data_IF_183900349554
#
_entry.id   IF_183900349554
#
_cell.length_a   1.000
_cell.length_b   1.000
_cell.length_c   1.000
_cell.angle_alpha   90.00
_cell.angle_beta   90.00
_cell.angle_gamma   90.00
#
_symmetry.space_group_name_H-M   'P 1'
#
loop_
_entity.id
_entity.type
_entity.pdbx_description
1 polymer ?
2 non-polymer ?
3 non-polymer ?
4 water ?
#
# COMPACT_ATOMS: atom_id res chain seq x y z
N UNK A 12 4.44 5.72 28.43
CA UNK A 12 4.59 6.09 26.98
C UNK A 12 4.89 4.80 26.16
N UNK A 13 6.10 4.63 25.59
CA UNK A 13 6.31 3.62 24.55
C UNK A 13 7.76 3.21 24.35
N UNK A 14 7.92 2.00 23.80
CA UNK A 14 9.21 1.34 23.71
C UNK A 14 9.60 1.21 22.25
N UNK A 15 10.87 1.43 21.95
CA UNK A 15 11.32 1.28 20.58
C UNK A 15 11.37 -0.19 20.25
N UNK A 16 10.96 -0.53 19.02
CA UNK A 16 10.91 -1.91 18.56
C UNK A 16 11.56 -1.99 17.19
N UNK A 17 11.83 -3.20 16.75
CA UNK A 17 12.40 -3.44 15.41
C UNK A 17 11.82 -4.75 14.94
N UNK A 18 11.78 -4.96 13.63
CA UNK A 18 11.36 -6.27 13.10
C UNK A 18 12.51 -7.24 13.30
N UNK A 19 12.31 -8.23 14.18
CA UNK A 19 13.28 -9.27 14.45
C UNK A 19 13.20 -10.26 13.30
N UNK A 20 11.98 -10.63 12.93
CA UNK A 20 11.82 -11.66 11.94
C UNK A 20 10.43 -11.61 11.33
N UNK A 21 10.31 -12.04 10.09
CA UNK A 21 9.04 -12.28 9.42
C UNK A 21 9.06 -13.71 8.96
N UNK A 22 8.06 -14.50 9.35
CA UNK A 22 7.98 -15.88 8.93
C UNK A 22 6.54 -16.37 8.77
N UNK A 23 6.36 -17.50 8.08
CA UNK A 23 5.07 -18.20 8.03
C UNK A 23 5.00 -19.02 9.30
N UNK A 24 3.95 -18.77 10.09
CA UNK A 24 3.58 -19.63 11.19
C UNK A 24 3.62 -21.10 10.74
N UNK A 25 4.45 -21.93 11.37
CA UNK A 25 4.59 -23.34 10.95
C UNK A 25 3.36 -24.22 11.19
N UNK A 26 2.18 -23.66 11.42
CA UNK A 26 0.97 -24.51 11.55
C UNK A 26 -0.11 -23.94 10.67
N UNK A 27 -0.41 -22.68 10.88
CA UNK A 27 -1.34 -21.92 10.02
C UNK A 27 -0.73 -21.41 8.68
N UNK A 28 0.58 -21.56 8.50
CA UNK A 28 1.29 -21.19 7.25
C UNK A 28 0.88 -19.82 6.75
N UNK A 29 0.75 -18.92 7.71
CA UNK A 29 0.52 -17.55 7.43
C UNK A 29 1.53 -16.70 8.20
N UNK A 30 1.79 -15.50 7.66
CA UNK A 30 2.83 -14.63 8.14
C UNK A 30 2.65 -14.10 9.55
N UNK A 31 3.74 -14.11 10.30
CA UNK A 31 3.78 -13.42 11.58
C UNK A 31 5.06 -12.60 11.65
N UNK A 32 4.90 -11.38 12.09
CA UNK A 32 6.02 -10.43 12.27
C UNK A 32 6.39 -10.54 13.76
N UNK A 33 7.61 -10.97 14.08
CA UNK A 33 8.09 -10.89 15.47
C UNK A 33 8.82 -9.57 15.62
N UNK A 34 8.27 -8.67 16.45
CA UNK A 34 8.92 -7.44 16.79
C UNK A 34 9.70 -7.61 18.08
N UNK A 35 10.94 -7.14 18.09
CA UNK A 35 11.76 -7.16 19.27
C UNK A 35 11.54 -5.85 19.99
N UNK A 36 11.56 -5.87 21.31
CA UNK A 36 11.38 -4.65 22.10
C UNK A 36 12.75 -4.24 22.60
N UNK A 37 13.30 -3.17 22.05
CA UNK A 37 14.63 -2.76 22.48
C UNK A 37 14.68 -2.51 24.00
N UNK A 38 15.84 -2.83 24.57
CA UNK A 38 16.06 -2.69 26.01
C UNK A 38 15.49 -3.85 26.79
N UNK A 39 15.00 -4.89 26.08
CA UNK A 39 14.48 -6.10 26.70
C UNK A 39 14.79 -7.38 25.92
N UNK A 40 14.47 -8.49 26.55
CA UNK A 40 14.41 -9.80 25.89
C UNK A 40 13.00 -10.23 25.45
N UNK A 41 12.14 -9.26 25.27
CA UNK A 41 10.76 -9.50 24.98
C UNK A 41 10.49 -9.33 23.50
N UNK A 42 9.49 -10.05 23.01
CA UNK A 42 9.05 -9.88 21.63
C UNK A 42 7.54 -9.84 21.56
N UNK A 43 7.08 -9.14 20.55
CA UNK A 43 5.65 -9.01 20.24
C UNK A 43 5.34 -9.60 18.85
N UNK A 44 4.68 -10.76 18.81
CA UNK A 44 4.25 -11.32 17.54
C UNK A 44 2.98 -10.64 16.98
N UNK A 45 2.99 -10.27 15.71
CA UNK A 45 1.78 -9.74 15.04
C UNK A 45 1.53 -10.51 13.76
N UNK A 46 0.37 -11.14 13.67
CA UNK A 46 -0.01 -11.95 12.49
C UNK A 46 -0.58 -11.01 11.43
N UNK A 47 -0.16 -11.18 10.19
CA UNK A 47 -0.58 -10.31 9.11
C UNK A 47 -1.01 -11.16 7.92
N UNK A 48 -1.60 -10.51 6.91
CA UNK A 48 -2.11 -11.25 5.73
C UNK A 48 -1.00 -11.66 4.79
N UNK A 49 -1.36 -12.54 3.84
CA UNK A 49 -0.42 -13.05 2.87
C UNK A 49 0.17 -11.92 2.06
N UNK A 50 -0.66 -11.11 1.47
CA UNK A 50 -0.18 -9.94 0.74
C UNK A 50 0.62 -8.95 1.54
N UNK A 51 0.25 -8.69 2.79
CA UNK A 51 1.03 -7.74 3.62
C UNK A 51 2.39 -8.38 3.92
N UNK A 52 2.41 -9.67 4.19
CA UNK A 52 3.64 -10.40 4.50
C UNK A 52 4.61 -10.39 3.33
N UNK A 53 4.10 -10.61 2.12
CA UNK A 53 4.93 -10.48 0.90
C UNK A 53 5.51 -9.07 0.73
N UNK A 54 4.70 -8.05 0.95
CA UNK A 54 5.13 -6.65 0.85
C UNK A 54 6.22 -6.36 1.87
N UNK A 55 6.04 -6.90 3.08
CA UNK A 55 7.03 -6.71 4.13
C UNK A 55 8.31 -7.46 3.85
N UNK A 56 8.20 -8.66 3.31
CA UNK A 56 9.38 -9.42 2.90
C UNK A 56 10.21 -8.62 1.91
N UNK A 57 9.54 -8.14 0.86
CA UNK A 57 10.22 -7.41 -0.19
C UNK A 57 10.95 -6.23 0.42
N UNK A 58 10.27 -5.57 1.36
CA UNK A 58 10.83 -4.37 2.01
C UNK A 58 12.01 -4.77 2.90
N UNK A 59 11.86 -5.85 3.66
CA UNK A 59 12.94 -6.30 4.51
C UNK A 59 14.19 -6.69 3.71
N UNK A 60 13.97 -7.26 2.54
CA UNK A 60 15.06 -7.64 1.64
C UNK A 60 15.70 -6.42 1.01
N UNK A 61 15.01 -5.29 1.11
CA UNK A 61 15.39 -4.03 0.49
C UNK A 61 15.51 -4.31 -1.00
N UNK A 62 14.48 -4.97 -1.48
CA UNK A 62 14.35 -5.44 -2.85
C UNK A 62 14.28 -4.24 -3.82
N UNK A 63 15.17 -4.17 -4.81
CA UNK A 63 15.13 -3.08 -5.78
C UNK A 63 14.29 -3.46 -7.00
N UNK A 64 13.27 -2.66 -7.30
CA UNK A 64 12.35 -2.95 -8.41
C UNK A 64 12.22 -1.82 -9.37
N UNK A 65 12.09 -2.14 -10.65
CA UNK A 65 11.93 -1.12 -11.67
C UNK A 65 10.66 -0.29 -11.52
N UNK A 66 9.58 -0.90 -11.00
CA UNK A 66 8.33 -0.19 -10.82
C UNK A 66 7.96 -0.03 -9.35
N UNK A 67 7.34 1.09 -9.02
CA UNK A 67 6.88 1.33 -7.64
C UNK A 67 5.80 0.37 -7.23
N UNK A 68 6.00 -0.34 -6.12
CA UNK A 68 4.94 -1.11 -5.51
C UNK A 68 4.13 -0.15 -4.67
N UNK A 69 3.08 -0.62 -4.01
CA UNK A 69 2.05 0.24 -3.41
C UNK A 69 2.63 1.09 -2.33
N UNK A 70 3.53 0.52 -1.54
CA UNK A 70 4.10 1.31 -0.45
C UNK A 70 5.07 2.29 -0.95
N UNK A 71 5.78 1.95 -2.02
CA UNK A 71 6.61 2.93 -2.65
C UNK A 71 5.83 4.12 -3.18
N UNK A 72 4.65 3.84 -3.73
CA UNK A 72 3.80 4.86 -4.28
C UNK A 72 3.38 5.77 -3.15
N UNK A 73 3.04 5.19 -2.01
CA UNK A 73 2.65 6.01 -0.88
C UNK A 73 3.78 6.89 -0.47
N UNK A 74 4.99 6.36 -0.43
CA UNK A 74 6.12 7.18 0.02
C UNK A 74 6.39 8.23 -1.00
N UNK A 75 6.18 7.96 -2.28
CA UNK A 75 6.40 9.09 -3.27
C UNK A 75 5.36 10.16 -3.16
N UNK A 76 4.15 9.80 -2.76
CA UNK A 76 3.10 10.79 -2.49
C UNK A 76 3.52 11.69 -1.34
N UNK A 77 4.04 11.06 -0.29
CA UNK A 77 4.54 11.80 0.86
C UNK A 77 5.56 12.81 0.41
N UNK A 78 6.55 12.32 -0.32
CA UNK A 78 7.66 13.16 -0.82
C UNK A 78 7.17 14.33 -1.68
N UNK A 79 6.31 14.04 -2.64
CA UNK A 79 5.64 15.05 -3.46
C UNK A 79 4.96 16.13 -2.65
N UNK A 80 4.38 15.75 -1.53
CA UNK A 80 3.65 16.69 -0.68
C UNK A 80 4.52 17.26 0.44
N UNK A 81 5.83 17.02 0.37
CA UNK A 81 6.81 17.58 1.32
C UNK A 81 6.58 17.08 2.74
N UNK A 82 6.62 15.77 2.87
CA UNK A 82 6.32 15.10 4.10
C UNK A 82 7.10 13.80 4.12
N UNK A 83 7.33 13.30 5.32
CA UNK A 83 8.05 12.06 5.49
C UNK A 83 7.40 11.26 6.58
N UNK A 84 7.65 9.96 6.57
CA UNK A 84 7.30 9.13 7.73
C UNK A 84 8.23 9.52 8.90
N UNK A 85 7.62 9.78 10.05
CA UNK A 85 8.34 10.20 11.23
C UNK A 85 8.60 9.02 12.14
N UNK A 86 7.55 8.22 12.34
CA UNK A 86 7.61 7.08 13.21
C UNK A 86 6.29 6.37 13.10
N UNK A 87 6.23 5.23 13.73
CA UNK A 87 5.11 4.35 13.63
C UNK A 87 4.93 3.79 15.06
N UNK A 88 3.70 3.70 15.53
CA UNK A 88 3.35 3.27 16.87
C UNK A 88 2.32 2.15 16.77
N UNK A 89 2.62 0.98 17.35
CA UNK A 89 1.62 -0.06 17.60
C UNK A 89 1.16 0.17 19.03
N UNK A 90 -0.11 0.55 19.18
CA UNK A 90 -0.56 1.14 20.44
C UNK A 90 -1.67 0.40 21.18
N UNK A 91 -2.51 -0.35 20.46
CA UNK A 91 -3.63 -0.99 21.11
C UNK A 91 -3.93 -2.34 20.55
N UNK A 92 -4.69 -3.11 21.31
CA UNK A 92 -5.22 -4.40 20.87
C UNK A 92 -6.68 -4.48 21.25
N UNK A 93 -7.51 -4.84 20.27
CA UNK A 93 -8.95 -4.99 20.47
C UNK A 93 -9.39 -6.19 19.66
N UNK A 94 -9.99 -7.18 20.32
CA UNK A 94 -10.56 -8.37 19.68
C UNK A 94 -9.65 -8.91 18.59
N UNK A 95 -8.46 -9.32 19.01
CA UNK A 95 -7.46 -9.88 18.11
C UNK A 95 -6.89 -8.92 17.09
N UNK A 96 -7.22 -7.63 17.16
CA UNK A 96 -6.70 -6.65 16.21
C UNK A 96 -5.79 -5.65 16.86
N UNK A 97 -4.57 -5.53 16.35
CA UNK A 97 -3.64 -4.48 16.76
C UNK A 97 -3.94 -3.23 15.96
N UNK A 98 -3.92 -2.09 16.65
CA UNK A 98 -4.13 -0.78 16.03
C UNK A 98 -2.83 0.02 16.07
N UNK A 99 -2.53 0.69 14.96
CA UNK A 99 -1.33 1.49 14.85
C UNK A 99 -1.60 2.91 14.42
N UNK A 100 -0.56 3.73 14.61
CA UNK A 100 -0.56 5.10 14.13
C UNK A 100 0.63 5.30 13.23
N UNK A 101 0.37 5.81 12.02
CA UNK A 101 1.43 6.30 11.15
C UNK A 101 1.59 7.78 11.43
N UNK A 102 2.77 8.17 11.94
CA UNK A 102 3.03 9.56 12.22
C UNK A 102 3.86 10.06 11.06
N UNK A 103 3.31 11.08 10.43
CA UNK A 103 3.81 11.76 9.25
C UNK A 103 4.32 13.11 9.70
N UNK A 104 5.46 13.53 9.17
CA UNK A 104 5.93 14.86 9.44
C UNK A 104 5.80 15.71 8.22
N UNK A 105 5.08 16.82 8.38
CA UNK A 105 4.95 17.84 7.35
C UNK A 105 6.24 18.62 7.37
N UNK A 106 6.99 18.58 6.28
CA UNK A 106 8.27 19.27 6.27
C UNK A 106 8.17 20.74 5.86
N UNK A 107 6.97 21.31 5.60
CA UNK A 107 6.87 22.71 5.14
C UNK A 107 6.77 23.75 6.32
N UNK A 116 4.57 20.66 16.61
CA UNK A 116 3.65 19.63 16.17
C UNK A 116 3.14 19.90 14.73
N UNK A 117 4.07 19.79 13.78
CA UNK A 117 3.73 19.59 12.37
C UNK A 117 3.67 18.07 12.11
N UNK A 118 3.37 17.33 13.17
CA UNK A 118 3.23 15.87 13.03
C UNK A 118 1.76 15.50 12.88
N UNK A 119 1.53 14.46 12.08
CA UNK A 119 0.16 13.99 11.76
C UNK A 119 0.01 12.54 12.12
N UNK A 120 -0.97 12.23 12.97
CA UNK A 120 -1.31 10.87 13.32
C UNK A 120 -2.34 10.31 12.39
N UNK A 121 -2.01 9.21 11.73
CA UNK A 121 -2.90 8.55 10.80
C UNK A 121 -3.09 7.12 11.27
N UNK A 122 -4.34 6.74 11.46
CA UNK A 122 -4.68 5.37 11.77
C UNK A 122 -4.10 4.45 10.71
N UNK A 123 -3.49 3.36 11.15
CA UNK A 123 -2.89 2.39 10.25
C UNK A 123 -3.11 0.96 10.76
N UNK A 124 -3.06 0.00 9.85
CA UNK A 124 -2.88 -1.34 10.30
C UNK A 124 -1.39 -1.48 10.67
N UNK A 125 -1.09 -2.37 11.60
CA UNK A 125 0.32 -2.62 11.95
C UNK A 125 1.16 -3.04 10.73
N UNK A 126 0.58 -3.90 9.88
CA UNK A 126 1.27 -4.36 8.67
C UNK A 126 1.79 -3.17 7.91
N UNK A 127 0.90 -2.27 7.52
CA UNK A 127 1.31 -1.17 6.64
C UNK A 127 2.32 -0.32 7.32
N UNK A 128 2.10 -0.04 8.61
CA UNK A 128 2.98 0.85 9.34
C UNK A 128 4.33 0.22 9.50
N UNK A 129 4.41 -1.06 9.81
CA UNK A 129 5.71 -1.67 9.93
C UNK A 129 6.41 -1.68 8.57
N UNK A 130 5.67 -1.87 7.49
CA UNK A 130 6.27 -1.87 6.12
C UNK A 130 6.86 -0.50 5.88
N UNK A 131 6.11 0.55 6.19
CA UNK A 131 6.60 1.89 5.88
C UNK A 131 7.79 2.31 6.74
N UNK A 132 7.83 1.81 7.98
CA UNK A 132 9.00 1.98 8.85
C UNK A 132 10.21 1.28 8.31
N UNK A 133 10.05 0.01 7.98
CA UNK A 133 11.15 -0.75 7.39
C UNK A 133 11.70 -0.08 6.16
N UNK A 134 10.84 0.40 5.27
CA UNK A 134 11.32 1.07 4.03
C UNK A 134 12.03 2.41 4.25
N UNK A 135 11.55 3.20 5.19
CA UNK A 135 12.10 4.50 5.40
C UNK A 135 13.18 4.55 6.47
N UNK A 136 13.23 3.56 7.34
CA UNK A 136 14.13 3.65 8.45
C UNK A 136 13.53 4.41 9.63
N UNK A 137 12.25 4.79 9.54
CA UNK A 137 11.57 5.42 10.65
C UNK A 137 11.41 4.43 11.80
N UNK A 138 11.56 4.92 13.04
CA UNK A 138 11.43 4.04 14.21
C UNK A 138 10.03 3.51 14.39
N UNK A 139 9.96 2.27 14.86
CA UNK A 139 8.73 1.59 15.32
C UNK A 139 8.71 1.66 16.85
N UNK A 140 7.59 2.14 17.42
CA UNK A 140 7.34 2.12 18.86
C UNK A 140 6.14 1.25 19.20
N UNK A 141 6.24 0.54 20.33
CA UNK A 141 5.15 -0.21 20.88
C UNK A 141 4.81 0.34 22.25
N UNK A 142 3.53 0.51 22.52
CA UNK A 142 3.13 1.13 23.77
C UNK A 142 3.37 0.21 24.94
N UNK A 143 3.60 0.77 26.12
CA UNK A 143 3.91 -0.02 27.27
C UNK A 143 2.80 -0.97 27.62
N UNK A 144 1.56 -0.59 27.33
CA UNK A 144 0.44 -1.49 27.59
C UNK A 144 0.61 -2.76 26.79
N UNK A 145 0.84 -2.63 25.48
CA UNK A 145 1.05 -3.80 24.62
C UNK A 145 2.20 -4.64 25.12
N UNK A 146 3.30 -4.00 25.48
CA UNK A 146 4.48 -4.75 25.92
C UNK A 146 4.18 -5.47 27.22
N UNK A 147 3.59 -4.74 28.16
CA UNK A 147 3.30 -5.31 29.46
C UNK A 147 2.31 -6.46 29.34
N UNK A 148 1.31 -6.30 28.48
CA UNK A 148 0.19 -7.23 28.44
C UNK A 148 0.35 -8.33 27.42
N UNK A 149 1.11 -8.08 26.34
CA UNK A 149 1.12 -9.01 25.20
C UNK A 149 2.46 -9.52 24.70
N UNK A 150 3.53 -8.93 25.17
CA UNK A 150 4.85 -9.30 24.66
C UNK A 150 5.19 -10.59 25.40
N UNK A 151 6.18 -11.33 24.94
CA UNK A 151 6.64 -12.45 25.71
C UNK A 151 8.13 -12.35 25.83
N UNK A 152 8.61 -12.74 27.01
CA UNK A 152 10.02 -12.71 27.35
C UNK A 152 10.64 -14.03 26.99
N UNK A 153 11.60 -13.98 26.05
CA UNK A 153 12.24 -15.21 25.59
C UNK A 153 13.43 -15.63 26.45
N UNK A 154 13.51 -16.95 26.61
CA UNK A 154 14.70 -17.60 27.10
C UNK A 154 15.51 -17.90 25.83
N UNK A 155 16.82 -18.11 25.98
CA UNK A 155 17.68 -18.45 24.83
C UNK A 155 17.16 -19.71 24.13
N UNK A 156 16.67 -20.67 24.91
CA UNK A 156 16.15 -21.91 24.31
C UNK A 156 14.99 -21.62 23.35
N UNK A 157 14.13 -20.67 23.71
CA UNK A 157 13.00 -20.26 22.87
C UNK A 157 13.45 -19.44 21.67
N UNK A 158 14.62 -18.62 21.84
CA UNK A 158 15.15 -17.84 20.71
C UNK A 158 15.74 -18.76 19.67
N UNK A 159 16.44 -19.79 20.13
CA UNK A 159 17.00 -20.80 19.23
C UNK A 159 15.90 -21.48 18.36
N UNK A 160 14.78 -21.83 18.99
CA UNK A 160 13.60 -22.39 18.30
C UNK A 160 13.12 -21.55 17.17
N UNK A 161 13.05 -20.23 17.40
CA UNK A 161 12.72 -19.28 16.34
C UNK A 161 13.78 -19.11 15.24
N UNK A 162 15.05 -19.10 15.66
CA UNK A 162 16.20 -18.89 14.78
C UNK A 162 16.33 -20.04 13.77
N UNK B 12 -5.10 13.99 -26.09
CA UNK B 12 -4.29 12.83 -26.57
C UNK B 12 -4.57 11.52 -25.80
N UNK B 13 -5.72 11.48 -25.12
CA UNK B 13 -6.10 10.34 -24.30
C UNK B 13 -7.61 10.25 -24.15
N UNK B 14 -8.08 9.04 -23.92
CA UNK B 14 -9.49 8.69 -23.91
C UNK B 14 -9.87 8.34 -22.48
N UNK B 15 -11.07 8.70 -22.07
CA UNK B 15 -11.55 8.31 -20.77
C UNK B 15 -11.80 6.82 -20.77
N UNK B 16 -11.57 6.19 -19.63
CA UNK B 16 -11.71 4.75 -19.51
C UNK B 16 -12.33 4.42 -18.19
N UNK B 17 -12.77 3.19 -18.04
CA UNK B 17 -13.29 2.76 -16.77
C UNK B 17 -13.07 1.26 -16.61
N UNK B 18 -13.21 0.80 -15.38
CA UNK B 18 -13.11 -0.61 -15.15
C UNK B 18 -14.38 -1.32 -15.54
N UNK B 19 -14.29 -2.15 -16.57
CA UNK B 19 -15.43 -2.92 -17.03
C UNK B 19 -15.60 -4.13 -16.16
N UNK B 20 -14.52 -4.92 -16.04
CA UNK B 20 -14.45 -6.10 -15.19
C UNK B 20 -13.04 -6.32 -14.70
N UNK B 21 -12.97 -7.19 -13.72
CA UNK B 21 -11.73 -7.75 -13.24
C UNK B 21 -11.99 -9.21 -13.50
N UNK B 22 -11.31 -9.68 -14.53
CA UNK B 22 -11.41 -11.01 -15.00
C UNK B 22 -10.25 -11.86 -14.47
N UNK B 23 -10.35 -13.16 -14.65
CA UNK B 23 -9.20 -14.02 -14.33
C UNK B 23 -8.73 -14.65 -15.64
N UNK B 24 -7.42 -14.61 -15.84
CA UNK B 24 -6.80 -15.26 -16.97
C UNK B 24 -6.58 -16.70 -16.51
N UNK B 25 -7.48 -17.60 -16.85
CA UNK B 25 -7.42 -18.94 -16.28
C UNK B 25 -6.27 -19.77 -16.85
N UNK B 26 -5.58 -19.23 -17.84
CA UNK B 26 -4.38 -19.85 -18.34
C UNK B 26 -3.21 -19.47 -17.45
N UNK B 27 -3.00 -18.18 -17.16
CA UNK B 27 -1.90 -17.80 -16.29
C UNK B 27 -2.37 -17.76 -14.82
N UNK B 28 -3.63 -18.14 -14.59
CA UNK B 28 -4.30 -17.92 -13.32
C UNK B 28 -4.03 -16.57 -12.71
N UNK B 29 -4.07 -15.53 -13.52
CA UNK B 29 -3.84 -14.22 -13.00
C UNK B 29 -4.98 -13.25 -13.34
N UNK B 30 -5.21 -12.30 -12.44
CA UNK B 30 -6.22 -11.26 -12.65
C UNK B 30 -5.93 -10.34 -13.85
N UNK B 31 -6.98 -9.92 -14.56
CA UNK B 31 -6.86 -9.10 -15.73
C UNK B 31 -7.89 -8.02 -15.61
N UNK B 32 -7.44 -6.79 -15.49
CA UNK B 32 -8.34 -5.64 -15.56
C UNK B 32 -8.77 -5.39 -17.00
N UNK B 33 -10.07 -5.25 -17.22
CA UNK B 33 -10.57 -4.93 -18.55
C UNK B 33 -11.09 -3.53 -18.46
N UNK B 34 -10.34 -2.60 -19.04
CA UNK B 34 -10.74 -1.21 -19.09
C UNK B 34 -11.63 -0.94 -20.31
N UNK B 35 -12.80 -0.36 -20.08
CA UNK B 35 -13.61 0.09 -21.18
C UNK B 35 -12.95 1.38 -21.67
N UNK B 36 -12.98 1.63 -22.97
CA UNK B 36 -12.53 2.91 -23.53
C UNK B 36 -13.72 3.72 -24.05
N UNK B 37 -13.95 4.86 -23.45
CA UNK B 37 -15.06 5.71 -23.82
C UNK B 37 -14.88 6.31 -25.20
N UNK B 38 -15.87 6.08 -26.05
CA UNK B 38 -15.81 6.53 -27.43
C UNK B 38 -15.55 5.38 -28.38
N UNK B 39 -15.59 4.13 -27.86
CA UNK B 39 -15.21 2.95 -28.63
C UNK B 39 -15.97 1.75 -28.10
N UNK B 40 -15.92 0.65 -28.85
CA UNK B 40 -16.34 -0.66 -28.34
C UNK B 40 -15.14 -1.55 -27.98
N UNK B 41 -13.96 -0.95 -27.93
CA UNK B 41 -12.76 -1.69 -27.55
C UNK B 41 -12.45 -1.52 -26.09
N UNK B 42 -11.65 -2.43 -25.59
CA UNK B 42 -11.28 -2.50 -24.19
C UNK B 42 -9.77 -2.68 -24.20
N UNK B 43 -9.10 -2.25 -23.13
CA UNK B 43 -7.69 -2.50 -22.95
C UNK B 43 -7.51 -3.40 -21.72
N UNK B 44 -7.02 -4.61 -21.92
CA UNK B 44 -6.74 -5.55 -20.86
C UNK B 44 -5.37 -5.29 -20.20
N UNK B 45 -5.37 -5.28 -18.87
CA UNK B 45 -4.12 -5.11 -18.14
C UNK B 45 -3.99 -6.22 -17.08
N UNK B 46 -2.91 -6.98 -17.21
CA UNK B 46 -2.62 -8.08 -16.31
C UNK B 46 -1.97 -7.47 -15.07
N UNK B 47 -2.43 -7.91 -13.90
CA UNK B 47 -1.92 -7.42 -12.64
C UNK B 47 -1.63 -8.61 -11.71
N UNK B 48 -0.87 -8.41 -10.61
CA UNK B 48 -0.56 -9.53 -9.71
C UNK B 48 -1.76 -9.99 -8.86
N UNK B 49 -1.62 -11.09 -8.13
CA UNK B 49 -2.75 -11.59 -7.32
C UNK B 49 -3.14 -10.61 -6.22
N UNK B 50 -2.17 -10.04 -5.53
CA UNK B 50 -2.47 -9.14 -4.40
C UNK B 50 -3.07 -7.87 -4.88
N UNK B 51 -2.61 -7.45 -6.05
CA UNK B 51 -3.18 -6.24 -6.68
C UNK B 51 -4.63 -6.48 -7.07
N UNK B 52 -4.89 -7.63 -7.68
CA UNK B 52 -6.24 -7.99 -8.07
C UNK B 52 -7.18 -8.08 -6.88
N UNK B 53 -6.67 -8.58 -5.76
CA UNK B 53 -7.50 -8.69 -4.56
C UNK B 53 -7.81 -7.30 -4.08
N UNK B 54 -6.84 -6.42 -4.01
CA UNK B 54 -7.13 -5.09 -3.58
C UNK B 54 -8.12 -4.37 -4.51
N UNK B 55 -8.00 -4.56 -5.81
CA UNK B 55 -8.96 -4.01 -6.77
C UNK B 55 -10.31 -4.68 -6.60
N UNK B 56 -10.36 -6.00 -6.51
CA UNK B 56 -11.63 -6.68 -6.28
C UNK B 56 -12.34 -6.06 -5.05
N UNK B 57 -11.61 -5.73 -3.98
CA UNK B 57 -12.23 -5.23 -2.77
C UNK B 57 -12.70 -3.82 -3.00
N UNK B 58 -11.83 -3.02 -3.67
CA UNK B 58 -12.16 -1.61 -4.02
C UNK B 58 -13.44 -1.50 -4.86
N UNK B 59 -13.59 -2.37 -5.83
CA UNK B 59 -14.77 -2.37 -6.70
C UNK B 59 -16.04 -2.81 -5.96
N UNK B 60 -15.90 -3.63 -4.92
CA UNK B 60 -17.05 -3.92 -4.07
C UNK B 60 -17.51 -2.69 -3.29
N UNK B 61 -16.61 -1.74 -2.96
CA UNK B 61 -17.01 -0.47 -2.37
C UNK B 61 -17.75 -0.74 -1.06
N UNK B 62 -17.14 -1.56 -0.25
CA UNK B 62 -17.77 -2.00 0.97
C UNK B 62 -16.98 -1.53 2.17
N UNK B 63 -17.56 -1.67 3.35
CA UNK B 63 -16.94 -1.14 4.55
C UNK B 63 -16.10 -2.20 5.25
N UNK B 64 -14.88 -1.82 5.58
CA UNK B 64 -13.98 -2.61 6.43
C UNK B 64 -13.62 -1.81 7.64
N UNK B 65 -13.47 -2.48 8.77
CA UNK B 65 -13.28 -1.76 10.01
C UNK B 65 -11.88 -1.19 10.11
N UNK B 66 -10.95 -1.65 9.26
CA UNK B 66 -9.55 -1.22 9.32
C UNK B 66 -9.07 -0.77 7.91
N UNK B 67 -8.25 0.28 7.83
CA UNK B 67 -7.83 0.81 6.56
C UNK B 67 -6.84 -0.11 5.88
N UNK B 68 -7.12 -0.50 4.65
CA UNK B 68 -6.16 -1.25 3.85
C UNK B 68 -5.14 -0.32 3.23
N UNK B 69 -4.19 -0.84 2.46
CA UNK B 69 -3.05 0.05 2.08
C UNK B 69 -3.44 1.24 1.25
N UNK B 70 -4.34 1.05 0.31
CA UNK B 70 -4.74 2.15 -0.58
C UNK B 70 -5.56 3.11 0.18
N UNK B 71 -6.32 2.61 1.15
CA UNK B 71 -7.05 3.54 2.07
C UNK B 71 -6.11 4.40 2.84
N UNK B 72 -4.99 3.82 3.27
CA UNK B 72 -4.05 4.56 4.10
C UNK B 72 -3.35 5.60 3.21
N UNK B 73 -3.05 5.24 1.96
CA UNK B 73 -2.58 6.22 0.96
C UNK B 73 -3.53 7.40 0.82
N UNK B 74 -4.81 7.09 0.73
CA UNK B 74 -5.80 8.11 0.58
C UNK B 74 -5.93 8.96 1.81
N UNK B 75 -5.74 8.37 2.99
CA UNK B 75 -5.74 9.12 4.23
C UNK B 75 -4.51 10.01 4.30
N UNK B 76 -3.37 9.54 3.83
CA UNK B 76 -2.18 10.35 3.78
C UNK B 76 -2.44 11.58 2.89
N UNK B 77 -2.93 11.38 1.67
CA UNK B 77 -3.34 12.53 0.82
C UNK B 77 -4.26 13.54 1.51
N UNK B 78 -5.27 13.01 2.18
CA UNK B 78 -6.28 13.85 2.82
C UNK B 78 -5.63 14.67 3.89
N UNK B 79 -4.68 14.09 4.59
CA UNK B 79 -4.09 14.76 5.72
C UNK B 79 -3.19 15.90 5.25
N UNK B 80 -2.62 15.73 4.06
CA UNK B 80 -1.73 16.70 3.45
C UNK B 80 -2.49 17.58 2.47
N UNK B 81 -3.81 17.67 2.65
CA UNK B 81 -4.68 18.50 1.80
C UNK B 81 -4.42 18.34 0.31
N UNK B 82 -4.65 17.11 -0.12
CA UNK B 82 -4.53 16.72 -1.51
C UNK B 82 -5.55 15.64 -1.80
N UNK B 83 -5.71 15.30 -3.10
CA UNK B 83 -6.58 14.21 -3.49
C UNK B 83 -6.21 13.67 -4.85
N UNK B 84 -6.73 12.49 -5.16
CA UNK B 84 -6.49 11.94 -6.48
C UNK B 84 -7.30 12.80 -7.45
N UNK B 85 -6.62 13.29 -8.49
CA UNK B 85 -7.26 14.10 -9.50
C UNK B 85 -7.69 13.26 -10.67
N UNK B 86 -6.82 12.37 -11.11
CA UNK B 86 -7.09 11.50 -12.24
C UNK B 86 -5.94 10.53 -12.32
N UNK B 87 -6.09 9.56 -13.21
CA UNK B 87 -5.11 8.54 -13.37
C UNK B 87 -4.88 8.38 -14.90
N UNK B 88 -3.64 8.27 -15.34
CA UNK B 88 -3.40 8.08 -16.76
C UNK B 88 -2.58 6.83 -17.01
N UNK B 89 -3.05 5.95 -17.87
CA UNK B 89 -2.26 4.82 -18.34
C UNK B 89 -1.73 5.21 -19.70
N UNK B 90 -0.44 5.47 -19.76
CA UNK B 90 0.09 6.22 -20.85
C UNK B 90 1.07 5.47 -21.73
N UNK B 91 1.80 4.50 -21.19
CA UNK B 91 2.90 3.90 -21.97
C UNK B 91 2.97 2.41 -21.77
N UNK B 92 3.63 1.72 -22.68
CA UNK B 92 3.83 0.28 -22.56
C UNK B 92 5.18 -0.05 -23.14
N UNK B 93 6.06 -0.59 -22.30
CA UNK B 93 7.34 -1.06 -22.77
C UNK B 93 7.66 -2.37 -22.05
N UNK B 94 8.04 -3.39 -22.82
CA UNK B 94 8.56 -4.67 -22.28
C UNK B 94 7.54 -5.29 -21.37
N UNK B 95 6.32 -5.41 -21.91
CA UNK B 95 5.17 -5.92 -21.19
C UNK B 95 4.79 -5.14 -19.95
N UNK B 96 5.08 -3.86 -19.89
CA UNK B 96 4.75 -3.12 -18.68
C UNK B 96 4.09 -1.85 -19.08
N UNK B 97 2.88 -1.63 -18.55
CA UNK B 97 2.18 -0.38 -18.75
C UNK B 97 2.67 0.57 -17.68
N UNK B 98 2.81 1.83 -18.06
CA UNK B 98 3.28 2.88 -17.18
C UNK B 98 2.12 3.83 -16.95
N UNK B 99 1.84 4.11 -15.69
CA UNK B 99 0.75 4.99 -15.31
C UNK B 99 1.26 6.22 -14.57
N UNK B 100 0.44 7.27 -14.59
CA UNK B 100 0.66 8.43 -13.78
C UNK B 100 -0.53 8.62 -12.87
N UNK B 101 -0.24 8.76 -11.59
CA UNK B 101 -1.17 9.18 -10.60
C UNK B 101 -1.00 10.68 -10.60
N UNK B 102 -2.04 11.37 -10.99
CA UNK B 102 -2.06 12.80 -10.93
C UNK B 102 -2.78 13.20 -9.66
N UNK B 103 -2.07 13.91 -8.79
CA UNK B 103 -2.56 14.34 -7.50
C UNK B 103 -2.84 15.82 -7.59
N UNK B 104 -3.89 16.26 -6.89
CA UNK B 104 -4.25 17.68 -6.85
C UNK B 104 -3.95 18.23 -5.47
N UNK B 105 -3.07 19.22 -5.41
CA UNK B 105 -2.79 19.91 -4.16
C UNK B 105 -3.94 20.88 -3.94
N UNK B 106 -4.68 20.66 -2.87
CA UNK B 106 -5.86 21.47 -2.59
C UNK B 106 -5.54 22.78 -1.86
N UNK B 107 -4.26 23.08 -1.63
CA UNK B 107 -3.89 24.42 -1.13
C UNK B 107 -3.93 25.39 -2.29
N UNK B 108 -4.24 24.90 -3.49
CA UNK B 108 -4.55 25.71 -4.66
C UNK B 108 -3.26 26.20 -5.34
N UNK B 114 -3.16 27.87 -11.20
CA UNK B 114 -4.19 27.22 -10.41
C UNK B 114 -4.36 25.75 -10.81
N UNK B 115 -4.17 25.46 -12.09
CA UNK B 115 -4.13 24.07 -12.58
C UNK B 115 -2.70 23.52 -12.53
N UNK B 116 -1.71 24.40 -12.28
CA UNK B 116 -0.35 23.97 -11.96
C UNK B 116 -0.22 23.44 -10.52
N UNK B 117 -1.35 23.21 -9.85
CA UNK B 117 -1.41 22.62 -8.51
C UNK B 117 -1.64 21.13 -8.64
N UNK B 118 -1.39 20.60 -9.84
CA UNK B 118 -1.44 19.17 -10.07
C UNK B 118 -0.03 18.58 -10.02
N UNK B 119 0.10 17.41 -9.39
CA UNK B 119 1.40 16.75 -9.22
C UNK B 119 1.35 15.39 -9.88
N UNK B 120 2.30 15.08 -10.75
CA UNK B 120 2.31 13.78 -11.42
C UNK B 120 3.20 12.82 -10.71
N UNK B 121 2.73 11.61 -10.49
CA UNK B 121 3.52 10.65 -9.77
C UNK B 121 3.56 9.33 -10.54
N UNK B 122 4.75 8.78 -10.69
CA UNK B 122 4.90 7.51 -11.35
C UNK B 122 4.17 6.45 -10.53
N UNK B 123 3.43 5.59 -11.24
CA UNK B 123 2.61 4.59 -10.60
C UNK B 123 2.51 3.38 -11.49
N UNK B 124 2.35 2.18 -10.93
CA UNK B 124 1.93 1.06 -11.73
C UNK B 124 0.44 1.25 -12.09
N UNK B 125 -0.02 0.59 -13.15
CA UNK B 125 -1.42 0.70 -13.51
C UNK B 125 -2.36 0.12 -12.42
N UNK B 126 -1.96 -0.98 -11.76
CA UNK B 126 -2.75 -1.55 -10.67
C UNK B 126 -3.11 -0.53 -9.60
N UNK B 127 -2.10 0.12 -9.06
CA UNK B 127 -2.28 1.04 -7.99
C UNK B 127 -3.12 2.19 -8.41
N UNK B 128 -2.86 2.69 -9.59
CA UNK B 128 -3.58 3.86 -10.12
C UNK B 128 -5.05 3.54 -10.30
N UNK B 129 -5.33 2.41 -10.91
CA UNK B 129 -6.72 2.02 -11.17
C UNK B 129 -7.44 1.86 -9.84
N UNK B 130 -6.76 1.19 -8.89
CA UNK B 130 -7.39 0.97 -7.58
C UNK B 130 -7.72 2.31 -6.93
N UNK B 131 -6.83 3.27 -7.00
CA UNK B 131 -7.12 4.57 -6.45
C UNK B 131 -8.22 5.37 -7.14
N UNK B 132 -8.31 5.19 -8.44
CA UNK B 132 -9.36 5.79 -9.25
C UNK B 132 -10.67 5.11 -8.90
N UNK B 133 -10.67 3.79 -8.74
CA UNK B 133 -11.92 3.11 -8.36
C UNK B 133 -12.37 3.64 -7.01
N UNK B 134 -11.45 3.75 -6.04
CA UNK B 134 -11.79 4.16 -4.68
C UNK B 134 -12.29 5.55 -4.61
N UNK B 135 -11.71 6.44 -5.41
CA UNK B 135 -12.04 7.84 -5.29
C UNK B 135 -13.12 8.33 -6.28
N UNK B 136 -13.45 7.57 -7.30
CA UNK B 136 -14.27 8.09 -8.36
C UNK B 136 -13.50 8.96 -9.35
N UNK B 137 -12.19 9.13 -9.16
CA UNK B 137 -11.38 10.00 -10.03
C UNK B 137 -11.29 9.37 -11.45
N UNK B 138 -11.25 10.17 -12.50
CA UNK B 138 -11.22 9.65 -13.83
C UNK B 138 -9.94 8.92 -14.22
N UNK B 139 -10.12 7.86 -15.00
CA UNK B 139 -9.03 7.12 -15.65
C UNK B 139 -8.99 7.54 -17.11
N UNK B 140 -7.77 7.78 -17.59
CA UNK B 140 -7.52 7.99 -19.00
C UNK B 140 -6.50 7.02 -19.55
N UNK B 141 -6.70 6.65 -20.81
CA UNK B 141 -5.75 5.84 -21.54
C UNK B 141 -5.29 6.62 -22.76
N UNK B 142 -3.98 6.68 -22.96
CA UNK B 142 -3.43 7.41 -24.08
C UNK B 142 -3.87 6.84 -25.44
N UNK B 143 -4.14 7.74 -26.39
CA UNK B 143 -4.58 7.38 -27.74
C UNK B 143 -3.74 6.22 -28.26
N UNK B 144 -2.44 6.36 -28.09
CA UNK B 144 -1.48 5.40 -28.60
C UNK B 144 -1.71 3.96 -28.10
N UNK B 145 -1.97 3.81 -26.81
CA UNK B 145 -2.30 2.50 -26.23
C UNK B 145 -3.60 1.94 -26.79
N UNK B 146 -4.60 2.79 -26.96
CA UNK B 146 -5.87 2.40 -27.56
C UNK B 146 -5.68 1.94 -28.98
N UNK B 147 -5.05 2.79 -29.80
CA UNK B 147 -4.69 2.44 -31.16
C UNK B 147 -3.95 1.10 -31.21
N UNK B 148 -2.86 0.94 -30.45
CA UNK B 148 -2.03 -0.25 -30.65
C UNK B 148 -2.46 -1.47 -29.82
N UNK B 149 -3.09 -1.26 -28.66
CA UNK B 149 -3.33 -2.36 -27.71
C UNK B 149 -4.75 -2.67 -27.28
N UNK B 150 -5.71 -1.81 -27.64
CA UNK B 150 -7.10 -2.10 -27.32
C UNK B 150 -7.56 -3.25 -28.18
N UNK B 151 -8.59 -3.94 -27.70
CA UNK B 151 -9.08 -5.17 -28.29
C UNK B 151 -10.60 -5.07 -28.35
N UNK B 152 -11.21 -5.87 -29.22
CA UNK B 152 -12.65 -5.99 -29.26
C UNK B 152 -13.08 -7.27 -28.51
N UNK B 153 -14.26 -7.24 -27.90
CA UNK B 153 -14.87 -8.43 -27.27
C UNK B 153 -16.28 -8.71 -27.78
X LIG C 1 -2.26 -5.77 9.83
X LIG D 1 13.19 -2.86 12.08
X LIG D 1 12.67 1.15 11.78
X LIG D 1 13.16 -0.76 11.40
X LIG E 1 0.43 -3.19 -12.03
X LIG F 1 -13.83 2.87 -13.06
X LIG F 1 -12.62 6.51 -12.43
X LIG F 1 -13.77 5.28 -11.90
#
# INVERSE_FOLDING_TARGET
MGSDKIHHHHHHMRKAWVKTLALDRVSNTPVVILGIEGTNRVLPIWIGACEGHALALAMEKMEFPRPLTHDLLLSVLESLEARVDKVIIHSLKDNTFYATLVIRDLTYTDEEDEEAALIDIDSRPSDAIILAVKTGAPIFVSDNLVEKHSIELEVNERDLINSR
MGSDKIHHHHHHMRKAWVKTLALDRVSNTPVVILGIEGTNRVLPIWIGACEGHALALAMEKMEFPRPLTHDLLLSVLESLEARVDKVIIHSLKDNTFYATLVIRDLTYTDEEDEEAALIDIDSRPSDAIILAVKTGAPIFVSDNLVEKHSIELEVNERDLINSR
CL CL
UNL O1 O2 O3
CL CL
UNL O1 O2 O3
#
